data_IF_443630105822
#
_entry.id   IF_443630105822
#
_cell.length_a   1.000
_cell.length_b   1.000
_cell.length_c   1.000
_cell.angle_alpha   90.00
_cell.angle_beta   90.00
_cell.angle_gamma   90.00
#
_symmetry.space_group_name_H-M   'P 1'
#
loop_
_entity.id
_entity.type
_entity.pdbx_description
1 polymer ?
#
# COMPACT_ATOMS: atom_id res chain seq x y z
N UNK A 1 -8.23 6.66 -5.47
CA UNK A 1 -9.18 5.77 -5.89
C UNK A 1 -9.34 5.02 -4.44
N UNK A 2 -8.45 4.86 -3.45
CA UNK A 2 -8.70 3.92 -2.17
C UNK A 2 -9.24 4.90 -1.21
N UNK A 3 -9.44 5.91 -1.03
CA UNK A 3 -9.82 6.72 -0.32
C UNK A 3 -11.53 6.28 -0.05
N UNK A 4 -12.37 6.23 -1.05
CA UNK A 4 -13.44 6.18 -1.18
C UNK A 4 -14.22 4.66 -0.88
N UNK A 5 -13.66 3.66 -1.25
CA UNK A 5 -13.50 2.29 -0.60
C UNK A 5 -13.54 2.02 1.00
N UNK A 6 -12.61 2.71 1.31
CA UNK A 6 -12.19 2.92 2.89
C UNK A 6 -13.61 3.20 3.75
N UNK A 7 -14.02 4.35 3.38
CA UNK A 7 -15.12 5.15 3.78
C UNK A 7 -16.38 4.39 4.16
N UNK A 8 -16.44 3.26 2.98
CA UNK A 8 -18.30 2.96 2.74
C UNK A 8 -17.92 1.48 3.81
N UNK A 9 -17.06 0.94 3.95
CA UNK A 9 -16.51 -0.64 4.51
C UNK A 9 -16.65 0.13 6.41
N UNK A 10 -16.18 1.32 6.40
CA UNK A 10 -15.99 1.42 8.00
C UNK A 10 -17.40 2.33 8.57
N UNK A 11 -18.24 2.76 7.40
CA UNK A 11 -19.31 2.88 7.85
C UNK A 11 -20.45 1.78 8.37
N UNK A 12 -19.98 0.64 8.11
CA UNK A 12 -21.02 -0.37 8.46
C UNK A 12 -20.24 -0.85 9.47
N UNK A 13 -18.64 -0.76 9.90
CA UNK A 13 -18.32 -1.53 10.56
C UNK A 13 -18.59 -0.67 12.13
N UNK A 14 -18.55 0.91 11.85
CA UNK A 14 -18.76 1.91 12.78
C UNK A 14 -20.19 1.78 13.48
N UNK A 15 -21.22 1.39 12.76
CA UNK A 15 -22.59 1.33 13.66
C UNK A 15 -22.43 -0.28 14.53
N UNK A 16 -21.70 -0.63 14.59
CA UNK A 16 -21.66 -2.38 14.99
C UNK A 16 -20.34 -2.22 16.27
N UNK A 17 -19.86 -0.84 16.28
CA UNK A 17 -19.09 -0.70 17.47
C UNK A 17 -19.64 -0.18 18.77
N UNK A 18 -19.01 -0.56 20.07
CA UNK A 18 -19.38 -0.08 21.13
C UNK A 18 -19.25 1.40 21.28
N UNK A 19 -19.97 2.34 22.61
CA UNK A 19 -19.54 3.85 22.26
C UNK A 19 -18.11 3.98 22.51
N UNK A 20 -17.86 2.96 23.58
CA UNK A 20 -16.11 3.59 24.04
C UNK A 20 -15.11 3.12 22.98
N UNK A 21 -15.08 1.77 22.02
CA UNK A 21 -14.42 1.72 20.80
C UNK A 21 -14.13 2.61 19.94
N UNK A 22 -16.17 3.38 19.80
CA UNK A 22 -16.07 4.53 18.43
C UNK A 22 -15.71 5.44 18.91
N UNK A 23 -15.46 5.85 20.07
CA UNK A 23 -14.52 7.06 20.69
C UNK A 23 -12.60 7.07 20.29
N UNK A 24 -12.44 5.56 20.54
CA UNK A 24 -11.27 5.22 20.51
C UNK A 24 -10.85 5.10 19.05
N UNK A 25 -11.47 4.83 18.02
CA UNK A 25 -11.31 4.87 16.70
C UNK A 25 -11.68 6.72 16.09
N UNK A 26 -12.48 7.08 16.84
CA UNK A 26 -11.97 8.37 16.36
C UNK A 26 -11.68 9.27 16.07
N UNK A 27 -10.95 9.44 17.82
CA UNK A 27 -9.67 9.99 18.29
C UNK A 27 -7.85 9.53 17.43
N UNK A 28 -7.99 7.98 16.93
CA UNK A 28 -7.02 7.82 16.39
C UNK A 28 -7.70 8.09 14.69
N UNK A 29 -8.62 8.53 14.21
CA UNK A 29 -8.79 8.49 12.74
C UNK A 29 -8.67 10.16 12.91
N UNK A 30 -8.29 11.23 13.82
CA UNK A 30 -8.58 12.36 14.19
C UNK A 30 -7.06 12.66 14.15
N UNK A 31 -6.31 12.01 14.58
CA UNK A 31 -4.90 12.10 14.30
C UNK A 31 -4.20 11.65 12.89
N UNK A 32 -4.69 10.49 12.85
CA UNK A 32 -4.21 9.86 11.07
C UNK A 32 -4.81 11.21 10.26
N UNK A 33 -5.81 12.40 10.24
CA UNK A 33 -6.06 13.16 9.14
C UNK A 33 -5.17 14.26 9.57
N UNK A 34 -5.11 14.61 10.66
CA UNK A 34 -3.65 15.68 11.24
C UNK A 34 -2.73 15.56 10.85
N UNK A 35 -2.01 14.09 10.80
CA UNK A 35 -0.73 14.02 10.40
C UNK A 35 -1.00 13.87 8.79
N UNK A 36 -1.88 13.49 7.92
CA UNK A 36 -1.74 13.60 6.41
C UNK A 36 -1.89 15.23 6.49
N UNK A 37 -2.33 15.38 6.50
CA UNK A 37 -2.95 17.19 6.67
C UNK A 37 -1.64 17.61 6.44
N UNK A 38 -0.23 17.72 7.64
CA UNK A 38 0.74 18.45 7.75
C UNK A 38 1.84 17.42 6.96
N UNK A 39 1.40 16.61 6.21
CA UNK A 39 2.42 15.66 5.03
C UNK A 39 2.15 16.59 3.69
N UNK A 40 0.86 16.43 3.95
CA UNK A 40 0.18 17.33 2.39
C UNK A 40 1.30 18.91 2.29
N UNK A 41 0.88 19.61 3.09
CA UNK A 41 1.35 20.84 2.97
C UNK A 41 2.77 20.65 3.01
N UNK A 42 3.66 19.76 3.90
CA UNK A 42 4.87 19.82 3.74
C UNK A 42 5.39 19.39 2.64
N UNK A 43 4.52 18.48 1.77
CA UNK A 43 4.75 18.19 0.32
C UNK A 43 4.45 19.38 -0.56
N UNK A 44 3.05 20.17 -0.41
CA UNK A 44 3.43 21.10 -1.15
C UNK A 44 4.61 22.11 -0.84
N UNK A 45 5.30 22.37 0.18
CA UNK A 45 6.68 23.18 0.18
C UNK A 45 7.87 22.38 -0.42
N UNK A 46 7.74 21.23 -0.93
CA UNK A 46 8.76 20.48 -1.38
C UNK A 46 9.20 19.69 -0.52
N UNK A 47 8.93 18.94 0.54
CA UNK A 47 9.44 18.67 1.89
C UNK A 47 8.65 17.17 1.93
N UNK A 48 9.24 16.59 1.33
CA UNK A 48 8.81 14.71 1.56
C UNK A 48 8.74 14.13 3.37
N UNK A 49 8.06 14.53 3.90
CA UNK A 49 8.23 14.47 5.49
C UNK A 49 7.25 13.00 5.52
N UNK A 50 8.10 11.78 6.20
CA UNK A 50 7.36 10.32 6.73
C UNK A 50 6.28 10.50 7.92
N UNK A 51 5.58 9.70 8.26
CA UNK A 51 4.64 9.87 9.84
C UNK A 51 5.18 10.26 10.35
N UNK A 52 6.21 9.27 11.12
CA UNK A 52 7.07 9.89 12.62
C UNK A 52 7.84 10.87 12.39
N UNK A 53 8.01 11.91 11.59
CA UNK A 53 8.94 12.61 11.54
C UNK A 53 7.49 14.06 11.10
N UNK A 54 6.52 14.07 10.96
CA UNK A 54 5.61 14.87 11.45
C UNK A 54 5.40 15.74 13.34
N UNK A 55 5.46 17.30 12.62
CA UNK A 55 5.43 18.04 14.16
C UNK A 55 3.93 17.31 15.12
N UNK A 56 2.98 17.21 14.09
CA UNK A 56 1.88 16.59 14.93
C UNK A 56 2.07 14.79 15.61
N UNK A 57 2.86 14.56 15.04
CA UNK A 57 3.16 13.05 15.74
C UNK A 57 3.91 12.80 16.62
N UNK A 58 5.16 14.12 16.56
CA UNK A 58 5.79 14.38 17.94
C UNK A 58 5.31 14.78 18.94
N UNK A 59 4.45 15.57 18.59
CA UNK A 59 3.84 16.64 20.40
C UNK A 59 2.92 15.34 20.62
N UNK A 60 2.65 14.16 20.18
CA UNK A 60 1.93 13.03 20.82
C UNK A 60 2.56 12.36 22.48
N UNK A 61 1.89 12.30 23.78
CA UNK A 61 2.64 11.60 24.34
C UNK A 61 2.77 10.51 23.59
N UNK A 62 3.43 9.45 24.87
CA UNK A 62 3.40 7.46 24.43
C UNK A 62 2.76 7.46 24.62
N UNK A 63 1.58 7.27 25.52
CA UNK A 63 0.05 6.51 25.45
C UNK A 63 -0.74 6.76 23.67
N UNK A 64 -0.42 7.67 23.32
CA UNK A 64 -1.17 8.24 22.51
C UNK A 64 -0.48 7.62 20.95
N UNK A 65 1.22 7.62 21.16
CA UNK A 65 1.56 7.15 20.04
C UNK A 65 1.43 4.99 19.78
N UNK A 66 0.96 4.76 21.58
CA UNK A 66 1.03 3.21 21.43
C UNK A 66 -0.33 2.49 20.91
N UNK A 67 -1.48 3.73 21.09
CA UNK A 67 -2.60 3.97 20.71
C UNK A 67 -2.85 3.74 18.87
N UNK A 68 -2.14 4.64 18.64
CA UNK A 68 -2.17 5.36 16.92
C UNK A 68 -1.59 3.97 16.36
N UNK A 69 -0.48 3.70 16.70
CA UNK A 69 0.48 2.58 15.91
C UNK A 69 -0.41 1.23 16.14
N UNK A 70 -1.49 1.12 17.48
CA UNK A 70 -2.35 -0.05 17.21
C UNK A 70 -3.14 0.08 16.24
N UNK A 71 -3.90 1.35 16.03
CA UNK A 71 -4.64 1.60 15.09
C UNK A 71 -3.88 1.32 13.69
N UNK A 72 -2.97 2.04 13.46
CA UNK A 72 -2.48 1.50 12.19
C UNK A 72 -2.03 0.10 11.42
N UNK A 73 -1.96 -0.73 12.31
CA UNK A 73 -1.69 -2.20 12.00
C UNK A 73 -3.51 -2.40 11.97
N UNK A 74 -4.11 -2.05 12.94
CA UNK A 74 -5.78 -2.49 12.70
C UNK A 74 -6.27 -2.02 11.09
N UNK A 75 -5.13 -0.56 10.65
CA UNK A 75 -5.89 -0.41 9.32
C UNK A 75 -5.16 -0.91 7.83
N UNK A 76 -4.02 -1.58 8.35
CA UNK A 76 -3.97 -2.53 7.38
C UNK A 76 -4.54 -3.69 7.31
N UNK A 77 -5.37 -3.73 5.71
CA UNK A 77 -6.01 -4.78 5.78
C UNK A 77 -5.41 -6.41 5.66
N UNK A 78 -5.77 -6.89 6.31
CA UNK A 78 -5.73 -8.36 6.23
C UNK A 78 -5.52 -8.83 4.64
N UNK A 79 -6.00 -8.87 3.83
CA UNK A 79 -6.21 -8.91 2.08
C UNK A 79 -5.05 -8.45 1.45
N UNK A 80 -4.67 -7.34 1.95
CA UNK A 80 -3.30 -6.95 1.39
C UNK A 80 -2.04 -7.97 1.57
N UNK A 81 -1.48 -8.19 3.04
CA UNK A 81 -1.05 -9.30 3.48
C UNK A 81 -1.33 -10.79 3.22
N UNK A 82 -2.46 -11.05 3.09
CA UNK A 82 -2.77 -12.23 2.24
C UNK A 82 -1.96 -12.04 0.59
N UNK A 83 -2.43 -10.80 0.01
CA UNK A 83 -2.40 -10.86 -1.01
C UNK A 83 -0.54 -10.90 -1.66
N UNK A 84 0.36 -10.30 -0.58
CA UNK A 84 1.88 -10.52 -1.18
C UNK A 84 2.34 -11.74 0.02
N UNK A 85 1.47 -12.14 0.94
CA UNK A 85 2.13 -13.34 0.93
C UNK A 85 1.68 -14.47 -0.24
N UNK A 86 0.49 -14.52 -1.26
CA UNK A 86 0.59 -15.45 -2.15
C UNK A 86 1.62 -14.59 -3.16
N UNK A 87 1.81 -13.52 -3.31
CA UNK A 87 3.01 -13.18 -4.46
C UNK A 87 4.01 -13.51 -4.12
N UNK A 88 4.39 -13.89 -2.54
CA UNK A 88 5.84 -14.20 -2.41
C UNK A 88 6.08 -15.94 -2.38
N UNK A 89 4.50 -16.35 -2.43
CA UNK A 89 4.75 -17.94 -2.60
C UNK A 89 5.01 -18.44 -4.28
N UNK A 90 4.23 -17.26 -4.84
CA UNK A 90 4.51 -18.11 -6.21
C UNK A 90 5.68 -18.03 -6.37
N UNK A 91 6.65 -17.20 -6.04
CA UNK A 91 8.21 -17.08 -6.59
C UNK A 91 8.64 -17.71 -6.10
N UNK A 92 8.58 -18.23 -4.32
CA UNK A 92 9.76 -18.83 -3.64
C UNK A 92 9.33 -20.30 -4.09
N UNK A 93 7.89 -20.74 -4.14
CA UNK A 93 8.05 -22.41 -4.62
C UNK A 93 8.57 -22.58 -5.74
N UNK A 94 8.84 -22.08 -6.21
CA UNK A 94 9.78 -22.53 -7.70
C UNK A 94 11.44 -22.46 -7.96
N UNK A 95 11.49 -21.28 -6.91
CA UNK A 95 12.56 -21.01 -6.60
C UNK A 95 13.44 -22.11 -5.62
N UNK A 96 12.72 -22.47 -4.64
CA UNK A 96 12.96 -23.79 -3.96
C UNK A 96 13.22 -25.33 -4.94
N UNK A 97 12.44 -25.06 -5.83
CA UNK A 97 11.97 -26.54 -6.65
C UNK A 97 13.05 -26.77 -7.80
N UNK A 98 13.88 -25.68 -8.08
CA UNK A 98 15.22 -25.63 -9.19
C UNK A 98 16.27 -25.52 -8.66
N UNK A 99 16.49 -25.02 -7.23
CA UNK A 99 17.92 -25.26 -6.55
C UNK A 99 17.70 -26.29 -5.75
N UNK A 100 17.20 -27.53 -5.80
CA UNK A 100 17.78 -28.77 -5.36
C UNK A 100 17.82 -28.40 -3.86
N UNK A 101 17.36 -27.38 -2.54
CA UNK A 101 17.85 -27.36 -1.16
C UNK A 101 17.42 -28.60 -0.42
N UNK A 102 16.21 -29.22 -0.52
CA UNK A 102 16.06 -30.15 0.32
C UNK A 102 16.79 -31.48 -0.68
N UNK A 103 18.03 -31.94 0.09
CA UNK A 103 19.27 -33.15 -0.05
C UNK A 103 18.43 -34.20 -0.52
N UNK A 104 19.29 -34.76 -1.32
CA UNK A 104 18.39 -35.65 -2.25
C UNK A 104 18.13 -36.90 -1.92
N UNK A 105 16.57 -37.30 -1.67
CA UNK A 105 16.31 -38.86 -1.38
C UNK A 105 15.14 -38.76 -2.16
N UNK A 106 15.43 -40.27 -3.04
CA UNK A 106 14.59 -40.49 -3.81
C UNK A 106 14.95 -40.37 -5.17
N UNK A 107 15.03 -41.06 -6.04
CA UNK A 107 15.20 -41.70 -6.99
C UNK A 107 15.52 -40.80 -8.03
N UNK A 108 16.56 -41.78 -9.41
CA UNK A 108 17.11 -41.78 -10.65
C UNK A 108 15.93 -41.66 -11.67
N UNK A 109 15.47 -40.72 -11.97
CA UNK A 109 15.03 -40.32 -13.09
C UNK A 109 15.76 -40.15 -14.50
N UNK A 110 16.24 -41.24 -15.12
CA UNK A 110 16.51 -41.55 -16.57
C UNK A 110 15.79 -40.89 -17.61
N UNK A 111 16.80 -40.06 -18.83
CA UNK A 111 15.95 -39.70 -19.73
C UNK A 111 14.95 -38.09 -19.51
N UNK A 112 15.78 -36.73 -19.88
CA UNK A 112 14.95 -35.73 -20.95
C UNK A 112 15.95 -35.57 -21.45
N UNK A 113 16.76 -35.31 -22.47
CA UNK A 113 17.37 -34.18 -23.13
C UNK A 113 16.71 -33.43 -23.77
N UNK A 114 16.84 -31.78 -23.18
CA UNK A 114 16.22 -30.74 -24.16
C UNK A 114 14.59 -29.92 -23.82
N UNK A 115 14.13 -30.49 -22.63
CA UNK A 115 13.38 -29.53 -22.30
C UNK A 115 13.95 -28.10 -21.69
N UNK A 116 14.26 -27.33 -22.35
CA UNK A 116 14.11 -25.87 -22.25
C UNK A 116 13.01 -25.62 -21.47
N UNK A 117 13.62 -25.27 -20.03
CA UNK A 117 12.31 -25.04 -18.93
C UNK A 117 11.29 -24.12 -19.18
N UNK A 118 10.43 -23.91 -20.19
CA UNK A 118 10.03 -22.52 -20.30
C UNK A 118 9.24 -22.34 -19.09
N UNK A 119 9.31 -22.72 -18.05
CA UNK A 119 8.80 -22.72 -16.58
C UNK A 119 9.58 -21.11 -16.19
N UNK A 120 11.49 -21.09 -16.23
CA UNK A 120 11.31 -19.94 -16.18
C UNK A 120 11.74 -18.82 -16.74
N UNK A 121 11.03 -18.87 -18.18
CA UNK A 121 10.96 -18.15 -19.02
C UNK A 121 9.69 -17.43 -19.13
N UNK A 122 8.33 -18.22 -18.74
CA UNK A 122 6.84 -17.86 -18.49
C UNK A 122 7.08 -17.35 -16.88
N UNK A 123 7.62 -17.07 -16.54
CA UNK A 123 7.55 -16.54 -15.05
C UNK A 123 8.51 -15.11 -14.92
N UNK A 124 9.35 -15.12 -15.72
CA UNK A 124 9.85 -13.56 -16.29
C UNK A 124 9.00 -13.22 -16.74
N UNK A 125 8.22 -13.76 -18.01
CA UNK A 125 7.38 -12.72 -18.57
C UNK A 125 6.34 -12.08 -17.93
N UNK A 126 5.72 -13.22 -16.76
CA UNK A 126 4.58 -12.78 -15.90
C UNK A 126 5.39 -11.89 -14.94
N UNK A 127 6.76 -11.58 -14.79
CA UNK A 127 7.63 -10.49 -13.55
C UNK A 127 7.50 -9.29 -14.08
N UNK A 128 8.22 -9.23 -15.81
CA UNK A 128 7.96 -8.28 -16.88
C UNK A 128 6.54 -7.71 -16.96
N UNK A 129 5.56 -8.61 -17.17
CA UNK A 129 4.00 -7.85 -16.96
C UNK A 129 3.77 -7.58 -16.10
N UNK A 130 3.81 -7.79 -15.23
CA UNK A 130 3.20 -7.01 -13.59
C UNK A 130 4.13 -6.03 -13.29
N UNK A 131 5.09 -5.66 -13.62
CA UNK A 131 6.24 -4.56 -13.44
C UNK A 131 5.87 -3.42 -14.87
N UNK A 132 5.37 -4.07 -15.47
CA UNK A 132 5.07 -2.99 -16.59
C UNK A 132 3.38 -2.01 -16.48
N UNK A 133 2.61 -3.56 -15.83
CA UNK A 133 1.17 -2.78 -15.41
C UNK A 133 0.99 -2.03 -14.14
N UNK A 134 2.58 -2.27 -13.13
CA UNK A 134 2.58 -1.02 -12.09
C UNK A 134 3.23 0.05 -12.58
N UNK A 135 4.31 -0.09 -13.53
CA UNK A 135 4.44 1.47 -14.67
C UNK A 135 3.55 2.35 -14.67
N UNK A 136 2.80 1.89 -15.78
CA UNK A 136 1.92 2.28 -16.19
C UNK A 136 0.49 2.78 -15.55
N UNK A 137 0.45 2.20 -14.23
CA UNK A 137 -0.63 2.56 -13.08
C UNK A 137 -0.34 3.54 -12.18
N UNK A 138 1.07 3.64 -12.07
CA UNK A 138 1.71 5.33 -11.67
C UNK A 138 1.96 6.21 -12.50
N UNK A 139 2.13 5.70 -13.80
CA UNK A 139 2.23 7.52 -14.82
C UNK A 139 1.11 7.76 -14.74
N UNK A 140 -0.42 6.76 -15.05
CA UNK A 140 -1.42 7.01 -15.21
C UNK A 140 -2.29 8.15 -13.70
N UNK A 141 -1.41 7.74 -12.46
CA UNK A 141 -1.78 8.15 -11.52
C UNK A 141 -1.34 9.78 -11.56
N UNK A 142 -0.43 9.99 -11.77
CA UNK A 142 0.89 11.26 -12.18
C UNK A 142 -0.05 12.25 -12.76
N UNK A 143 -0.64 11.59 -14.23
CA UNK A 143 -1.48 12.01 -15.26
C UNK A 143 -3.14 12.70 -14.76
N UNK A 144 -3.32 11.63 -13.65
CA UNK A 144 -4.40 12.47 -13.25
C UNK A 144 -4.96 13.35 -12.06
N UNK A 145 -3.85 13.41 -10.55
CA UNK A 145 -3.08 14.18 -9.81
C UNK A 145 -2.42 15.52 -10.85
N UNK A 146 -1.83 15.76 -11.46
CA UNK A 146 -1.60 17.04 -12.45
C UNK A 146 -2.95 17.60 -13.30
N UNK A 147 -3.64 17.04 -13.31
CA UNK A 147 -4.85 17.12 -14.03
C UNK A 147 -5.63 18.50 -12.65
N UNK A 148 -6.18 17.75 -11.98
CA UNK A 148 -6.81 18.03 -10.84
C UNK A 148 -5.91 19.40 -10.34
N UNK A 149 -4.81 19.35 -10.03
CA UNK A 149 -3.58 20.39 -9.88
C UNK A 149 -4.25 21.79 -10.79
N UNK A 150 -4.15 21.79 -12.23
CA UNK A 150 -4.27 22.58 -12.75
C UNK A 150 -5.66 22.98 -12.77
N UNK A 151 -6.86 22.64 -12.85
CA UNK A 151 -8.37 23.02 -12.65
C UNK A 151 -8.15 23.83 -11.85
N UNK A 152 -7.60 23.65 -10.39
CA UNK A 152 -7.71 23.91 -9.53
C UNK A 152 -6.97 25.06 -9.36
N UNK A 153 -5.89 25.12 -10.18
CA UNK A 153 -5.28 26.74 -10.41
C UNK A 153 -5.86 27.34 -10.73
N UNK A 154 -6.46 27.23 -11.91
CA UNK A 154 -7.59 28.07 -12.79
C UNK A 154 -8.50 28.71 -12.25
N UNK A 155 -8.98 27.51 -10.96
CA UNK A 155 -10.46 28.50 -10.38
C UNK A 155 -10.33 29.44 -9.37
N UNK A 156 -8.55 29.57 -8.45
CA UNK A 156 -8.03 30.19 -7.53
C UNK A 156 -7.51 31.66 -8.55
N UNK A 157 -6.89 31.14 -9.85
CA UNK A 157 -7.00 32.41 -10.86
C UNK A 157 -7.88 33.29 -10.98
N UNK A 158 -8.91 32.43 -11.46
CA UNK A 158 -9.95 33.33 -12.00
C UNK A 158 -10.41 34.00 -10.69
N UNK A 159 -10.94 33.83 -9.61
CA UNK A 159 -10.98 34.68 -8.61
C UNK A 159 -9.99 35.50 -8.13
N UNK A 160 -8.84 35.66 -8.11
CA UNK A 160 -8.09 36.39 -7.76
C UNK A 160 -8.54 37.83 -8.89
N UNK A 161 -8.91 37.70 -9.51
CA UNK A 161 -9.05 38.57 -10.71
C UNK A 161 -10.29 39.52 -10.86
N UNK A 162 -11.08 38.93 -10.01
CA UNK A 162 -12.57 39.75 -9.57
C UNK A 162 -12.31 40.79 -8.41
#
# INVERSE_FOLDING_TARGET
MIFWHWNIFNRRKRKKMSKREKKKFLSNDFIDRMIQVERNVSASLGEKKEYFETEYYNSLNNSQKRLYQSFLKSKISKRTWLFYGMIVSSILIPFFKTNNLTGGAVGTKVGTDGFVSFIPLILLGVFVGIFLVFSIRERIKEKRVTRHTKIVDEIIRKKRKK
#
